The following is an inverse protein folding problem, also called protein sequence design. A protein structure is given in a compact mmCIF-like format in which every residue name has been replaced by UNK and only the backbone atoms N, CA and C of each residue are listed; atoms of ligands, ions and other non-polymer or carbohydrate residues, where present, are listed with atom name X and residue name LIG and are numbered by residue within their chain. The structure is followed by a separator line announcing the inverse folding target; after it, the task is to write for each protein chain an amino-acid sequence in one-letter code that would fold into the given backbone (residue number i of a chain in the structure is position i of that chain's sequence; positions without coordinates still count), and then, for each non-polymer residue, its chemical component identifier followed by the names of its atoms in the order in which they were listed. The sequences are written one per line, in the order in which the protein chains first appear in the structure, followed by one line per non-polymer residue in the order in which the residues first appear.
data_IF_715106312218
#
_entry.id   IF_715106312218
#
_cell.length_a   1.000
_cell.length_b   1.000
_cell.length_c   1.000
_cell.angle_alpha   90.00
_cell.angle_beta   90.00
_cell.angle_gamma   90.00
#
_symmetry.space_group_name_H-M   'P 1'
#
loop_
_entity.id
_entity.type
_entity.pdbx_description
1 polymer ?
#
# COMPACT_ATOMS: atom_id res chain seq x y z
N UNK A 1 12.58 -18.16 -10.70
CA UNK A 1 12.81 -18.38 -9.55
C UNK A 1 11.91 -17.12 -8.60
N UNK A 2 10.86 -17.02 -8.19
CA UNK A 2 10.48 -15.58 -7.78
C UNK A 2 11.18 -16.27 -6.22
N UNK A 3 12.09 -14.74 -5.59
CA UNK A 3 12.37 -15.04 -4.33
C UNK A 3 11.85 -14.89 -3.64
N UNK A 4 11.26 -16.04 -2.37
CA UNK A 4 10.42 -16.18 -1.73
C UNK A 4 10.83 -15.06 -0.37
N UNK A 5 11.98 -14.73 -0.17
CA UNK A 5 12.36 -13.74 0.56
C UNK A 5 11.50 -12.16 0.02
N UNK A 6 11.08 -11.69 -1.07
CA UNK A 6 11.15 -10.99 -1.40
C UNK A 6 9.13 -10.47 -1.15
N UNK A 7 8.77 -11.72 -0.96
CA UNK A 7 7.20 -11.96 -0.90
C UNK A 7 6.98 -12.11 0.61
N UNK A 8 7.80 -12.66 1.50
CA UNK A 8 7.37 -12.43 2.52
C UNK A 8 7.38 -11.37 4.04
N UNK A 9 8.57 -10.21 3.12
CA UNK A 9 7.61 -9.08 3.44
C UNK A 9 6.34 -7.99 3.33
N UNK A 10 6.09 -8.72 2.66
CA UNK A 10 4.49 -8.15 2.24
C UNK A 10 3.57 -8.81 3.13
N UNK A 11 3.90 -9.95 4.47
CA UNK A 11 2.44 -10.11 4.95
C UNK A 11 2.49 -9.31 6.16
N UNK A 12 2.60 -8.43 6.56
CA UNK A 12 2.58 -7.13 7.50
C UNK A 12 1.38 -7.33 8.37
N UNK A 13 1.28 -8.34 8.29
CA UNK A 13 0.14 -8.16 9.75
C UNK A 13 0.68 -8.48 11.01
N UNK A 14 2.06 -9.08 10.87
CA UNK A 14 3.32 -8.90 11.65
C UNK A 14 4.00 -7.21 12.22
N UNK A 15 3.03 -6.66 12.17
CA UNK A 15 3.89 -4.82 12.10
C UNK A 15 3.30 -4.65 13.94
N UNK A 16 4.18 -5.50 14.39
CA UNK A 16 4.11 -5.05 15.93
C UNK A 16 3.89 -3.79 16.29
N UNK A 17 2.46 -2.94 16.27
CA UNK A 17 2.52 -2.08 16.72
C UNK A 17 3.66 -1.91 18.45
N UNK A 18 3.62 -2.50 18.93
CA UNK A 18 4.22 -2.44 20.22
C UNK A 18 5.66 -1.58 20.54
N UNK A 19 6.39 -2.09 19.17
CA UNK A 19 7.78 -1.98 18.97
C UNK A 19 7.82 -0.18 18.71
N UNK A 20 6.57 0.26 18.64
CA UNK A 20 6.85 2.11 18.24
C UNK A 20 6.04 2.69 19.13
N UNK A 21 6.21 2.35 20.74
CA UNK A 21 5.82 2.70 21.44
C UNK A 21 6.79 2.86 22.55
N UNK A 22 7.04 3.75 23.06
CA UNK A 22 7.77 4.36 23.72
C UNK A 22 7.12 3.68 25.30
N UNK A 23 8.36 3.88 26.10
CA UNK A 23 7.89 3.26 27.66
C UNK A 23 7.22 4.12 28.54
N UNK A 24 6.59 5.29 27.91
CA UNK A 24 5.31 5.71 28.17
C UNK A 24 4.34 5.36 28.09
N UNK A 25 3.88 4.43 26.91
CA UNK A 25 2.66 4.19 26.07
C UNK A 25 2.70 4.69 24.83
N UNK A 26 3.65 5.72 24.60
CA UNK A 26 3.11 6.96 23.15
C UNK A 26 3.92 6.52 22.16
N UNK A 27 3.12 7.18 21.11
CA UNK A 27 3.32 6.18 19.78
C UNK A 27 5.13 7.39 19.81
N UNK A 28 5.90 6.79 19.17
CA UNK A 28 7.41 7.53 18.62
C UNK A 28 7.15 7.81 17.30
N UNK A 29 6.20 8.79 17.23
CA UNK A 29 6.39 9.82 16.26
C UNK A 29 7.81 10.20 15.77
N UNK A 30 8.53 10.48 14.82
CA UNK A 30 9.81 11.18 14.80
C UNK A 30 9.12 12.58 14.92
N UNK A 31 10.18 13.84 15.63
CA UNK A 31 9.86 14.75 15.46
C UNK A 31 9.84 15.23 14.27
N UNK A 32 8.37 16.48 13.90
CA UNK A 32 9.01 17.20 12.56
C UNK A 32 9.77 17.74 12.55
N UNK A 33 11.17 16.88 12.13
CA UNK A 33 12.03 18.36 11.65
C UNK A 33 11.63 19.07 10.79
N UNK A 34 11.59 20.77 10.80
CA UNK A 34 11.48 21.22 10.27
C UNK A 34 11.03 21.97 8.56
N UNK A 35 11.24 20.88 8.08
CA UNK A 35 11.06 20.76 6.93
C UNK A 35 9.93 19.93 6.38
N UNK A 36 9.33 20.44 5.13
CA UNK A 36 8.30 19.99 5.19
C UNK A 36 7.66 18.79 4.56
N UNK A 37 7.62 18.01 5.08
CA UNK A 37 7.30 16.40 5.27
C UNK A 37 6.54 15.78 4.33
N UNK A 38 6.61 16.75 3.51
CA UNK A 38 5.20 16.60 1.97
C UNK A 38 5.21 15.63 1.71
N UNK A 39 4.73 14.23 1.32
CA UNK A 39 4.60 13.07 0.79
C UNK A 39 4.22 13.50 -0.87
N UNK A 40 4.88 13.09 -1.30
CA UNK A 40 4.87 13.46 -2.95
C UNK A 40 4.45 11.90 -3.65
N UNK A 41 3.05 11.98 -4.51
CA UNK A 41 2.77 10.93 -5.17
C UNK A 41 3.82 11.01 -6.84
N UNK A 42 3.59 9.63 -7.42
CA UNK A 42 4.28 9.06 -8.20
C UNK A 42 4.14 10.36 -9.24
N UNK A 43 3.53 11.30 -9.40
CA UNK A 43 3.90 12.48 -10.72
C UNK A 43 4.67 14.06 -10.16
N UNK A 44 5.07 13.46 -8.70
CA UNK A 44 5.98 14.52 -7.89
C UNK A 44 4.99 15.59 -7.74
N UNK A 45 3.35 15.74 -7.18
CA UNK A 45 2.54 16.10 -6.88
C UNK A 45 2.18 15.89 -5.25
N UNK A 46 1.39 16.77 -4.11
CA UNK A 46 1.21 16.26 -2.91
C UNK A 46 0.49 15.06 -2.51
N UNK A 47 0.66 14.18 -2.21
CA UNK A 47 -0.12 12.97 -2.11
C UNK A 47 -2.14 13.19 -2.17
N UNK A 48 -2.88 12.65 -2.72
CA UNK A 48 -3.81 12.67 -2.63
C UNK A 48 -4.67 11.59 -1.79
N UNK A 49 -5.83 11.58 -1.54
CA UNK A 49 -6.54 10.60 -0.76
C UNK A 49 -7.18 9.30 -1.22
N UNK A 50 -6.14 8.35 -0.75
CA UNK A 50 -6.66 6.85 -1.73
C UNK A 50 -8.01 6.72 -0.99
N UNK A 51 -8.41 6.54 -0.03
CA UNK A 51 -9.88 5.56 0.68
C UNK A 51 -9.93 5.64 2.46
N UNK A 52 -11.25 6.34 2.40
CA UNK A 52 -11.57 6.31 4.17
C UNK A 52 -12.44 5.40 4.45
N UNK A 53 -12.86 4.85 3.15
CA UNK A 53 -13.89 3.60 3.35
C UNK A 53 -13.75 2.17 2.73
N UNK A 54 -13.45 1.45 2.95
CA UNK A 54 -12.16 1.35 4.13
C UNK A 54 -11.12 1.96 4.50
N UNK A 55 -10.78 2.86 5.86
CA UNK A 55 -9.82 3.59 5.69
C UNK A 55 -8.27 2.23 5.86
N UNK A 56 -7.81 3.58 4.32
CA UNK A 56 -6.00 2.40 4.39
C UNK A 56 -5.07 3.22 4.77
N UNK A 57 -4.00 2.58 4.33
CA UNK A 57 -2.53 3.13 4.45
C UNK A 57 -1.33 2.56 5.26
N UNK A 58 -0.73 2.32 5.30
CA UNK A 58 0.33 2.46 6.13
C UNK A 58 -0.17 2.58 7.55
N UNK A 59 -0.68 3.97 7.48
CA UNK A 59 -0.83 4.73 8.77
C UNK A 59 -2.06 4.67 9.41
N UNK A 60 -3.03 4.36 8.54
CA UNK A 60 -4.52 4.05 8.82
C UNK A 60 -5.30 5.61 8.90
N UNK A 61 -4.80 6.50 7.59
CA UNK A 61 -5.13 7.56 7.26
C UNK A 61 -5.59 7.96 6.18
N UNK A 62 -6.21 6.74 4.80
CA UNK A 62 -6.47 7.22 4.02
C UNK A 62 -5.69 7.38 3.04
N UNK A 63 -4.50 7.41 3.23
CA UNK A 63 -3.76 8.18 2.40
C UNK A 63 -2.11 6.74 2.43
N UNK A 64 -2.01 6.33 0.75
CA UNK A 64 -0.56 5.83 0.51
C UNK A 64 1.06 6.85 1.18
N UNK A 65 0.46 6.70 2.53
CA UNK A 65 1.90 7.73 3.04
C UNK A 65 2.83 6.27 3.04
N UNK A 66 4.31 6.75 3.51
CA UNK A 66 5.03 5.90 3.66
C UNK A 66 6.04 6.16 4.85
N UNK A 67 6.78 5.51 5.31
CA UNK A 67 8.24 5.70 5.81
C UNK A 67 8.99 4.60 6.01
N UNK A 68 9.89 4.96 7.09
CA UNK A 68 11.24 3.91 7.43
C UNK A 68 10.62 2.52 7.65
N UNK A 69 9.60 2.13 8.67
CA UNK A 69 8.98 1.21 8.82
C UNK A 69 8.18 0.43 8.16
N UNK A 70 7.75 1.23 6.85
CA UNK A 70 7.00 0.52 6.02
C UNK A 70 7.79 -0.57 5.11
N UNK A 71 8.10 -1.49 5.46
CA UNK A 71 8.99 -2.58 5.10
C UNK A 71 8.22 -3.59 3.51
N UNK A 72 7.20 -2.95 3.73
CA UNK A 72 6.20 -3.24 2.03
C UNK A 72 5.72 -2.58 1.59
N UNK A 73 6.51 -0.98 1.66
CA UNK A 73 5.76 -0.24 1.04
C UNK A 73 4.32 -0.36 0.34
N UNK A 74 3.02 0.17 1.21
CA UNK A 74 2.01 0.25 0.89
C UNK A 74 1.66 1.52 0.51
N UNK A 75 2.41 1.46 -0.69
CA UNK A 75 2.36 3.17 -1.23
C UNK A 75 1.48 2.94 -2.67
N UNK A 76 1.05 1.63 -3.18
CA UNK A 76 0.53 1.74 -4.50
C UNK A 76 -1.44 1.89 -4.14
N UNK A 77 -2.25 2.89 -4.64
CA UNK A 77 -3.64 3.15 -4.72
C UNK A 77 -4.08 2.26 -5.76
N UNK A 78 -4.59 0.85 -5.20
CA UNK A 78 -4.71 0.48 -6.55
C UNK A 78 -6.61 -0.21 -5.85
N UNK A 79 -7.10 0.36 -7.45
CA UNK A 79 -8.58 -0.45 -6.94
C UNK A 79 -9.15 -1.84 -7.27
N UNK A 80 -9.68 -2.35 -6.18
CA UNK A 80 -10.12 -3.95 -6.30
C UNK A 80 -10.69 -4.38 -7.03
N UNK A 81 -10.40 -5.73 -7.21
CA UNK A 81 -10.86 -6.70 -8.47
C UNK A 81 -10.94 -8.29 -7.83
N UNK A 82 -12.44 -8.64 -8.15
CA UNK A 82 -12.17 -9.82 -7.55
C UNK A 82 -11.11 -10.77 -8.10
N UNK A 83 -10.69 -10.58 -9.69
CA UNK A 83 -9.67 -10.90 -10.10
C UNK A 83 -8.42 -11.26 -9.21
N UNK A 84 -8.05 -9.96 -9.39
CA UNK A 84 -6.88 -9.36 -8.33
C UNK A 84 -7.29 -10.23 -6.98
N UNK A 85 -8.13 -9.73 -6.01
CA UNK A 85 -8.47 -10.58 -5.08
C UNK A 85 -8.14 -12.20 -4.96
N UNK A 86 -8.46 -12.86 -5.73
CA UNK A 86 -8.79 -14.27 -5.92
C UNK A 86 -6.70 -14.32 -6.02
N UNK A 87 -6.42 -13.82 -7.05
CA UNK A 87 -4.85 -14.07 -7.13
C UNK A 87 -4.05 -13.51 -6.06
N UNK A 88 -3.93 -12.65 -5.44
CA UNK A 88 -4.01 -12.16 -4.05
C UNK A 88 -3.85 -13.18 -2.93
N UNK A 89 -4.49 -13.62 -3.36
CA UNK A 89 -4.89 -14.80 -1.37
C UNK A 89 -4.17 -16.20 -2.05
N UNK A 90 -4.45 -16.41 -3.62
CA UNK A 90 -4.05 -18.15 -4.01
C UNK A 90 -2.12 -17.17 -3.53
N UNK A 91 -1.69 -16.17 -3.81
CA UNK A 91 -0.49 -15.86 -3.63
C UNK A 91 0.34 -15.55 -2.23
N UNK A 92 -0.94 -16.19 -0.97
CA UNK A 92 -0.02 -15.48 0.49
C UNK A 92 -0.82 -14.71 0.39
N UNK A 93 -1.23 -13.37 0.23
CA UNK A 93 -1.66 -12.25 0.50
C UNK A 93 -3.25 -12.28 0.32
N UNK A 94 -3.96 -12.83 1.48
CA UNK A 94 -5.41 -12.66 1.71
C UNK A 94 -6.52 -11.03 2.21
N UNK A 95 -6.30 -10.65 1.02
CA UNK A 95 -7.16 -9.04 1.53
C UNK A 95 -8.28 -9.38 1.59
N UNK A 96 -9.31 -10.80 1.58
CA UNK A 96 -10.59 -10.50 1.13
C UNK A 96 -11.02 -11.21 2.66
N UNK A 97 -10.18 -11.88 3.19
CA UNK A 97 -10.81 -12.14 4.74
C UNK A 97 -10.63 -11.74 5.66
N UNK A 98 -12.02 -10.80 6.82
CA UNK A 98 -11.78 -9.77 7.41
C UNK A 98 -11.05 -10.60 8.78
N UNK A 99 -10.08 -9.51 9.24
CA UNK A 99 -9.33 -9.47 10.91
C UNK A 99 -9.88 -8.86 11.55
N UNK A 100 -10.97 -8.89 12.30
CA UNK A 100 -11.26 -7.56 13.22
C UNK A 100 -10.13 -7.58 14.29
N UNK A 101 -9.50 -8.33 14.68
CA UNK A 101 -8.23 -8.11 15.82
C UNK A 101 -7.00 -7.11 15.66
N UNK A 102 -7.39 -6.89 14.26
CA UNK A 102 -6.33 -5.66 13.22
C UNK A 102 -7.24 -4.66 12.83
N UNK A 103 -8.28 -4.35 12.72
CA UNK A 103 -9.44 -3.34 12.47
C UNK A 103 -9.33 -3.46 10.80
N UNK A 104 -9.50 -4.80 10.03
CA UNK A 104 -9.32 -5.13 9.33
C UNK A 104 -10.66 -5.64 8.49
N UNK A 105 -11.97 -5.06 7.63
CA UNK A 105 -13.09 -5.40 7.43
C UNK A 105 -12.78 -6.52 6.44
N UNK A 106 -11.77 -6.91 6.00
CA UNK A 106 -11.70 -7.72 4.16
C UNK A 106 -12.17 -6.63 3.21
N UNK A 107 -11.49 -7.34 2.06
CA UNK A 107 -11.49 -6.05 0.84
C UNK A 107 -12.74 -6.61 0.11
N UNK A 108 -13.15 -6.35 -0.96
CA UNK A 108 -14.32 -6.79 -2.16
C UNK A 108 -14.15 -5.64 -2.68
N UNK A 109 -14.32 -6.13 -4.43
CA UNK A 109 -14.04 -5.42 -5.68
C UNK A 109 -15.03 -4.47 -5.57
N UNK A 110 -14.19 -3.00 -5.82
CA UNK A 110 -14.65 -1.82 -5.78
C UNK A 110 -14.18 -0.62 -4.80
N UNK A 111 -13.56 -1.94 -4.00
CA UNK A 111 -12.35 -1.19 -3.18
C UNK A 111 -11.33 -0.36 -3.29
N UNK A 112 -11.13 0.48 -2.40
CA UNK A 112 -9.49 1.32 -3.03
C UNK A 112 -8.63 0.72 -1.60
N UNK A 113 -7.38 0.17 -1.86
CA UNK A 113 -6.56 0.14 -1.15
C UNK A 113 -4.97 0.46 -1.25
N UNK A 114 -4.42 1.14 -0.20
CA UNK A 114 -2.90 1.44 -0.41
C UNK A 114 -2.16 -0.25 -0.59
N UNK A 115 -2.03 -0.89 -1.70
CA UNK A 115 -1.27 -2.05 -1.75
C UNK A 115 0.13 -1.80 -1.83
N UNK A 116 0.47 -3.17 -0.98
CA UNK A 116 2.30 -3.24 -1.13
C UNK A 116 3.16 -3.21 -2.44
N UNK A 117 3.81 -2.60 -2.79
CA UNK A 117 4.18 -2.56 -4.11
C UNK A 117 5.03 -3.46 -5.16
N UNK A 118 5.35 -4.75 -4.09
CA UNK A 118 5.93 -5.87 -4.61
C UNK A 118 4.27 -6.63 -4.86
N UNK A 119 3.54 -6.83 -3.78
CA UNK A 119 2.55 -7.50 -4.52
C UNK A 119 2.16 -6.98 -5.47
N UNK A 120 1.37 -5.57 -5.95
CA UNK A 120 1.01 -5.10 -7.05
C UNK A 120 2.43 -5.32 -8.46
N UNK A 121 3.27 -5.60 -8.13
CA UNK A 121 4.44 -5.67 -9.19
C UNK A 121 3.92 -7.28 -9.33
N UNK A 122 3.80 -7.92 -8.50
CA UNK A 122 4.10 -9.66 -8.75
C UNK A 122 2.64 -10.00 -9.78
N UNK A 123 1.42 -9.03 -9.36
CA UNK A 123 0.10 -9.24 -9.88
C UNK A 123 0.38 -8.88 -11.30
N UNK A 124 1.15 -8.16 -11.64
CA UNK A 124 1.47 -7.45 -12.89
C UNK A 124 2.34 -8.32 -13.97
N UNK A 125 3.24 -8.95 -13.59
CA UNK A 125 4.10 -9.83 -14.38
C UNK A 125 3.35 -11.14 -14.60
N UNK A 126 2.32 -11.34 -13.65
CA UNK A 126 1.01 -13.06 -13.66
C UNK A 126 0.21 -12.05 -14.69
N UNK A 127 0.28 -10.27 -15.51
CA UNK A 127 -1.15 -10.53 -16.35
C UNK A 127 -2.36 -10.09 -15.22
N UNK A 128 -1.86 -9.98 -13.74
CA UNK A 128 -3.53 -9.99 -13.01
C UNK A 128 -3.38 -8.39 -11.89
N UNK A 129 -2.61 -7.64 -12.50
CA UNK A 129 -2.73 -6.13 -11.90
C UNK A 129 -3.80 -5.22 -11.89
N UNK A 130 -4.24 -4.80 -10.75
CA UNK A 130 -5.33 -4.20 -10.47
C UNK A 130 -5.14 -2.35 -11.51
N UNK A 131 -6.26 -2.19 -11.81
CA UNK A 131 -5.86 -0.48 -11.95
C UNK A 131 -5.84 0.44 -10.76
N UNK A 132 -4.99 1.52 -10.87
CA UNK A 132 -4.64 2.36 -9.48
C UNK A 132 -4.45 3.84 -9.77
N UNK A 133 -4.70 4.67 -8.72
CA UNK A 133 -5.11 5.80 -9.16
C UNK A 133 -3.61 6.26 -8.59
N UNK A 134 -3.03 7.42 -9.77
CA UNK A 134 -1.25 7.49 -10.06
C UNK A 134 -1.43 8.87 -8.76
N UNK A 135 -2.31 9.66 -9.18
CA UNK A 135 -2.58 10.97 -7.77
C UNK A 135 -2.23 10.48 -6.58
N UNK A 136 -2.73 9.16 -6.25
CA UNK A 136 -2.76 9.16 -4.56
C UNK A 136 -1.78 7.73 -4.18
N UNK A 137 -0.89 7.45 -5.63
CA UNK A 137 -0.06 6.40 -5.57
C UNK A 137 1.44 6.87 -5.05
N UNK A 138 2.36 6.55 -4.34
CA UNK A 138 3.05 7.51 -3.64
C UNK A 138 4.58 7.43 -4.58
N UNK A 139 5.31 8.45 -4.43
CA UNK A 139 6.24 8.20 -5.14
C UNK A 139 7.77 7.68 -4.65
N UNK A 140 7.70 6.97 -3.83
CA UNK A 140 8.42 5.73 -3.70
C UNK A 140 7.83 4.38 -4.97
N UNK A 141 6.86 4.53 -4.98
CA UNK A 141 6.54 3.01 -5.81
C UNK A 141 7.49 3.40 -6.89
N UNK A 142 7.94 4.51 -6.97
CA UNK A 142 8.84 4.08 -8.66
C UNK A 142 10.30 3.30 -8.46
N UNK A 143 10.24 3.23 -6.85
CA UNK A 143 11.62 2.78 -6.54
C UNK A 143 11.66 0.95 -7.10
N UNK A 144 10.42 0.79 -6.85
CA UNK A 144 9.61 -1.07 -7.48
C UNK A 144 9.28 -1.15 -8.65
N UNK A 145 8.47 0.16 -9.12
CA UNK A 145 7.69 -0.19 -10.79
C UNK A 145 8.09 1.28 -11.31
N UNK A 146 8.38 1.22 -12.89
CA UNK A 146 8.55 2.18 -13.77
C UNK A 146 7.71 2.62 -13.94
N UNK A 147 7.69 4.23 -14.08
CA UNK A 147 6.19 5.08 -14.00
C UNK A 147 5.71 4.88 -15.68
N UNK A 148 5.96 4.51 -16.45
CA UNK A 148 5.14 3.95 -17.53
C UNK A 148 4.60 2.91 -17.59
N UNK A 149 4.93 1.78 -16.88
CA UNK A 149 4.06 0.63 -16.03
C UNK A 149 2.80 1.06 -15.43
N UNK A 150 3.39 1.93 -14.63
CA UNK A 150 2.10 2.29 -13.79
C UNK A 150 0.99 3.33 -14.47
N UNK A 151 1.44 4.09 -15.37
CA UNK A 151 0.37 4.77 -16.13
C UNK A 151 -0.33 3.77 -17.17
N UNK A 152 0.12 3.05 -17.91
CA UNK A 152 -0.59 2.26 -18.35
C UNK A 152 -2.04 1.19 -17.87
N UNK A 153 -1.71 1.79 -16.53
CA UNK A 153 -3.04 1.03 -15.43
C UNK A 153 -3.60 2.35 -14.66
N UNK A 154 -2.95 3.41 -15.15
CA UNK A 154 -3.79 4.43 -13.83
C UNK A 154 -4.90 4.81 -14.56
N UNK A 155 -6.32 5.27 -13.47
CA UNK A 155 -7.52 5.70 -13.50
C UNK A 155 -7.47 7.02 -13.97
N UNK A 156 -6.54 7.45 -13.41
CA UNK A 156 -6.50 9.29 -12.94
C UNK A 156 -5.81 10.33 -13.74
N UNK A 157 -5.61 9.56 -15.43
CA UNK A 157 -5.01 9.91 -16.09
C UNK A 157 -5.92 10.48 -17.28
N UNK A 158 -6.03 11.52 -17.20
CA UNK A 158 -7.14 11.93 -18.25
C UNK A 158 -5.92 12.39 -20.07
#
# INVERSE_FOLDING_TARGET
MLNRLAVTVCQSWDYNYLDDIDEKGEMIMGEPSGESNEQLNALGLPIELCCQDPVTGFFRDGHCHTGPHDHGLHTVCALMTEEFLTFSAAAGNDLSTPMPQHGFPGLKAGDRWCLCAMRWHQAHQAGKAPRLFLRATHQKTLDVIPLDILKQHALDLS
#
